data_IF_827128306944
#
_entry.id   IF_827128306944
#
_cell.length_a   1.000
_cell.length_b   1.000
_cell.length_c   1.000
_cell.angle_alpha   90.00
_cell.angle_beta   90.00
_cell.angle_gamma   90.00
#
_symmetry.space_group_name_H-M   'P 1'
#
loop_
_entity.id
_entity.type
_entity.pdbx_description
1 polymer ?
#
# COMPACT_ATOMS: atom_id res chain seq x y z
N UNK A 1 7.07 3.31 14.96
CA UNK A 1 7.53 3.03 13.32
C UNK A 1 8.13 4.97 12.64
N UNK A 2 7.66 5.81 13.57
CA UNK A 2 8.25 7.10 12.87
C UNK A 2 9.84 7.36 13.02
N UNK A 3 10.10 6.74 14.26
CA UNK A 3 12.23 6.67 15.07
C UNK A 3 12.61 5.93 13.79
N UNK A 4 11.60 4.91 13.05
CA UNK A 4 12.73 4.08 12.25
C UNK A 4 12.77 4.80 10.37
N UNK A 5 11.90 5.28 10.18
CA UNK A 5 11.89 6.49 9.09
C UNK A 5 12.44 7.48 9.35
N UNK A 6 13.26 8.30 10.54
CA UNK A 6 13.43 9.11 10.58
C UNK A 6 15.34 8.78 10.69
N UNK A 7 15.62 7.80 11.78
CA UNK A 7 17.05 7.52 11.39
C UNK A 7 17.61 6.56 10.09
N UNK A 8 16.26 5.83 9.47
CA UNK A 8 17.09 5.51 8.24
C UNK A 8 15.92 5.32 6.58
N UNK A 9 15.82 6.78 6.86
CA UNK A 9 14.34 6.75 5.47
C UNK A 9 14.10 5.62 4.21
N UNK A 10 15.65 5.60 3.89
CA UNK A 10 15.50 4.43 2.92
C UNK A 10 15.28 2.70 3.47
N UNK A 11 15.91 2.95 4.21
CA UNK A 11 16.05 0.93 5.10
C UNK A 11 14.65 0.63 4.85
N UNK A 12 14.80 -1.14 4.21
CA UNK A 12 13.47 -1.83 4.28
C UNK A 12 12.37 -2.10 4.86
N UNK A 13 13.08 -1.52 6.18
CA UNK A 13 12.41 -1.51 7.17
C UNK A 13 11.43 -0.05 7.54
N UNK A 14 12.15 0.92 7.64
CA UNK A 14 11.60 1.85 7.10
C UNK A 14 10.49 2.26 6.00
N UNK A 15 10.50 1.42 4.78
CA UNK A 15 9.80 1.21 3.79
C UNK A 15 8.69 0.70 4.28
N UNK A 16 8.69 -0.75 4.98
CA UNK A 16 7.45 -1.14 5.74
C UNK A 16 6.85 -0.13 6.51
N UNK A 17 7.50 -0.17 7.47
CA UNK A 17 6.60 1.24 9.17
C UNK A 17 6.08 2.06 7.93
N UNK A 18 6.35 2.73 6.81
CA UNK A 18 4.92 3.76 6.32
C UNK A 18 4.07 2.71 5.91
N UNK A 19 4.29 1.93 5.43
CA UNK A 19 3.20 1.15 4.75
C UNK A 19 2.32 0.93 6.29
N UNK A 20 2.50 -0.10 7.45
CA UNK A 20 2.01 -0.05 8.51
C UNK A 20 1.31 1.26 9.22
N UNK A 21 1.96 1.75 8.72
CA UNK A 21 1.55 3.32 9.39
C UNK A 21 0.31 3.70 8.70
N UNK A 22 0.14 3.89 7.30
CA UNK A 22 -0.89 4.06 6.80
C UNK A 22 -2.24 3.09 6.52
N UNK A 23 -1.88 1.97 6.96
CA UNK A 23 -2.93 1.01 7.71
C UNK A 23 -3.66 1.86 8.97
N UNK A 24 -2.84 1.63 9.92
CA UNK A 24 -3.37 2.64 11.21
C UNK A 24 -4.31 3.71 10.75
N UNK A 25 -3.60 4.86 9.66
CA UNK A 25 -4.53 5.87 9.29
C UNK A 25 -5.33 5.97 8.38
N UNK A 26 -5.93 4.18 8.46
CA UNK A 26 -6.91 4.27 7.08
C UNK A 26 -7.95 3.29 7.87
N UNK A 27 -7.60 2.26 8.99
CA UNK A 27 -9.05 1.35 9.43
C UNK A 27 -9.76 2.13 10.64
N UNK A 28 -9.67 3.02 10.96
CA UNK A 28 -10.37 3.66 12.06
C UNK A 28 -11.35 4.35 11.16
N UNK A 29 -12.50 4.60 12.21
CA UNK A 29 -13.81 5.18 11.53
C UNK A 29 -13.29 6.51 11.57
N UNK A 30 -14.49 7.50 10.64
CA UNK A 30 -14.03 8.91 10.60
C UNK A 30 -14.83 9.61 12.13
N UNK A 31 -14.22 10.38 13.06
CA UNK A 31 -13.02 10.99 12.16
C UNK A 31 -11.67 10.60 12.36
N UNK A 32 -11.59 9.48 12.85
CA UNK A 32 -10.38 9.42 13.60
C UNK A 32 -9.27 9.06 12.14
N UNK A 33 -10.37 8.40 11.34
CA UNK A 33 -9.15 8.23 10.14
C UNK A 33 -8.52 9.44 9.21
N UNK A 34 -7.18 9.00 8.81
CA UNK A 34 -6.50 9.94 8.32
C UNK A 34 -6.09 9.59 6.58
N UNK A 35 -7.12 9.72 5.18
CA UNK A 35 -6.84 8.83 4.42
C UNK A 35 -5.24 9.48 3.47
N UNK A 36 -5.65 10.99 3.83
CA UNK A 36 -4.60 12.16 3.19
C UNK A 36 -2.97 11.69 3.91
N UNK A 37 -2.98 11.36 4.86
CA UNK A 37 -1.89 10.86 5.78
C UNK A 37 -1.33 9.59 4.96
N UNK A 38 -2.36 8.48 4.91
CA UNK A 38 -2.46 7.45 4.36
C UNK A 38 -1.56 7.12 2.63
N UNK A 39 -2.73 7.70 2.54
CA UNK A 39 -2.02 8.24 0.74
C UNK A 39 -0.43 8.75 0.69
N UNK A 40 0.27 9.43 1.53
CA UNK A 40 0.98 10.02 1.09
C UNK A 40 2.60 9.22 1.05
N UNK A 41 2.20 8.30 2.39
CA UNK A 41 2.60 7.01 3.39
C UNK A 41 3.35 6.33 1.82
N UNK A 42 1.99 5.80 1.59
CA UNK A 42 1.52 4.84 0.83
C UNK A 42 2.85 5.24 -0.63
N UNK A 43 2.02 6.01 -1.38
CA UNK A 43 2.94 6.82 -2.28
C UNK A 43 4.38 6.72 -2.20
N UNK A 44 4.95 7.27 -0.85
CA UNK A 44 6.49 7.35 -0.74
C UNK A 44 7.04 5.77 -0.25
N UNK A 45 5.86 4.85 0.11
CA UNK A 45 6.78 3.75 0.04
C UNK A 45 7.13 3.05 -1.07
N UNK A 46 5.65 3.09 -2.18
CA UNK A 46 5.87 2.37 -3.36
C UNK A 46 7.12 3.27 -4.20
N UNK A 47 7.11 4.23 -4.13
CA UNK A 47 7.97 5.35 -4.72
C UNK A 47 9.89 4.92 -4.05
N UNK A 48 9.77 4.49 -3.03
CA UNK A 48 11.03 3.74 -2.41
C UNK A 48 11.48 2.72 -2.61
N UNK A 49 10.27 1.81 -2.92
CA UNK A 49 10.40 0.21 -3.26
C UNK A 49 9.31 0.02 -4.46
N UNK A 50 9.27 0.12 -5.79
CA UNK A 50 8.51 0.12 -6.72
C UNK A 50 7.78 -1.63 -6.99
N UNK A 51 8.97 -2.26 -6.68
CA UNK A 51 8.70 -3.85 -6.55
C UNK A 51 7.83 -4.61 -4.61
N UNK A 52 7.85 -3.82 -4.29
CA UNK A 52 6.67 -3.67 -3.33
C UNK A 52 5.63 -3.50 -3.16
N UNK A 53 5.17 -5.09 -3.52
CA UNK A 53 3.46 -5.40 -4.03
C UNK A 53 2.29 -4.86 -2.92
N UNK A 54 2.99 -5.68 -1.00
CA UNK A 54 2.08 -5.04 -0.38
C UNK A 54 1.96 -3.19 -0.22
N UNK A 55 2.76 -2.79 -0.37
CA UNK A 55 2.75 -1.16 -0.57
C UNK A 55 1.58 -1.05 -1.50
N UNK A 56 2.01 -1.31 -3.18
CA UNK A 56 0.83 -1.19 -4.17
C UNK A 56 -0.58 -1.63 -3.36
N UNK A 57 -0.99 -2.72 -2.92
CA UNK A 57 -2.17 -3.11 -2.43
C UNK A 57 -2.48 -2.41 -1.23
N UNK A 58 -1.59 -1.56 -0.62
CA UNK A 58 -2.27 -1.07 0.64
C UNK A 58 -2.99 0.65 0.75
N UNK A 59 -1.88 1.01 -0.54
CA UNK A 59 -2.11 2.37 -1.87
C UNK A 59 -3.82 1.90 -2.43
N UNK A 60 -3.77 1.02 -2.97
CA UNK A 60 -5.06 0.68 -3.46
C UNK A 60 -6.51 0.61 -2.53
N UNK A 61 -5.96 0.06 -1.57
CA UNK A 61 -7.19 -0.05 -0.63
C UNK A 61 -7.39 1.61 0.39
N UNK A 62 -6.58 2.50 0.13
CA UNK A 62 -6.40 3.60 0.87
C UNK A 62 -7.56 4.56 -0.23
N UNK A 63 -6.98 4.71 -1.16
CA UNK A 63 -8.10 4.85 -2.90
C UNK A 63 -9.43 4.85 -2.82
N UNK A 64 -9.30 3.40 -2.42
CA UNK A 64 -11.05 2.60 -2.48
C UNK A 64 -11.55 3.09 -1.22
N UNK A 65 -11.19 3.53 -0.18
CA UNK A 65 -11.82 4.39 1.07
C UNK A 65 -11.65 5.54 1.37
N UNK A 66 -11.18 6.11 0.05
CA UNK A 66 -11.04 7.76 -0.85
C UNK A 66 -12.64 7.67 -1.66
N UNK A 67 -13.27 6.63 -1.87
CA UNK A 67 -13.94 6.92 -3.08
C UNK A 67 -13.11 7.05 -4.53
N UNK A 68 -11.98 6.80 -4.78
CA UNK A 68 -10.77 7.11 -5.70
C UNK A 68 -11.01 6.04 -6.76
N UNK A 69 -11.70 4.64 -6.78
CA UNK A 69 -11.79 3.76 -7.66
C UNK A 69 -10.81 3.84 -8.98
N UNK A 70 -10.89 4.71 -9.79
CA UNK A 70 -9.69 4.73 -10.78
C UNK A 70 -8.06 4.56 -10.45
N UNK A 71 -7.56 4.88 -9.33
CA UNK A 71 -6.71 5.30 -8.69
C UNK A 71 -6.36 3.89 -8.09
N UNK A 72 -7.17 3.50 -7.46
CA UNK A 72 -6.97 1.78 -7.06
C UNK A 72 -6.99 0.93 -7.67
N UNK A 73 -8.19 0.94 -8.76
CA UNK A 73 -7.61 0.00 -10.05
C UNK A 73 -6.27 -0.09 -11.10
N UNK A 74 -5.72 1.29 -10.88
CA UNK A 74 -4.40 1.95 -11.27
C UNK A 74 -3.41 1.25 -10.70
N UNK A 75 -3.17 1.11 -9.61
CA UNK A 75 -2.02 0.28 -8.07
C UNK A 75 -2.46 -0.87 -8.71
N UNK A 76 -4.05 -1.33 -8.47
CA UNK A 76 -3.98 -3.01 -8.40
C UNK A 76 -3.63 -3.43 -9.61
N UNK A 77 -3.87 -3.49 -10.64
CA UNK A 77 -3.24 -3.55 -11.96
C UNK A 77 -1.58 -3.77 -11.70
N UNK A 78 -1.07 -2.67 -11.21
CA UNK A 78 0.38 -2.08 -11.27
C UNK A 78 1.16 -3.49 -10.31
N UNK A 79 0.43 -3.28 -9.23
CA UNK A 79 0.86 -4.91 -8.50
C UNK A 79 0.73 -5.68 -9.46
N UNK A 80 0.15 -6.78 -9.98
CA UNK A 80 -0.14 -7.80 -10.65
C UNK A 80 0.75 -7.72 -11.93
N UNK A 81 1.26 -6.84 -12.09
CA UNK A 81 2.31 -6.60 -13.11
C UNK A 81 3.73 -6.73 -12.82
N UNK A 82 4.31 -6.48 -11.71
CA UNK A 82 5.11 -6.87 -10.82
C UNK A 82 5.75 -8.19 -11.01
N UNK A 83 7.15 -8.73 -11.55
CA UNK A 83 7.93 -9.35 -12.06
C UNK A 83 8.46 -10.40 -11.04
N UNK A 84 9.12 -8.90 -10.55
CA UNK A 84 10.60 -9.45 -9.54
C UNK A 84 9.62 -8.83 -7.83
N UNK A 85 9.79 -9.36 -7.36
CA UNK A 85 8.55 -9.08 -6.37
C UNK A 85 10.08 -8.91 -4.62
N UNK A 86 9.79 -7.94 -4.36
CA UNK A 86 10.49 -7.99 -3.19
C UNK A 86 10.59 -8.78 -2.33
N UNK A 87 9.19 -9.56 -2.02
CA UNK A 87 9.22 -10.43 -1.10
C UNK A 87 8.04 -11.62 -1.65
N UNK A 88 8.66 -12.26 -2.77
CA UNK A 88 8.04 -13.35 -3.53
C UNK A 88 6.90 -13.72 -2.74
N UNK A 89 7.15 -14.43 -1.52
CA UNK A 89 6.00 -15.67 -0.91
C UNK A 89 4.96 -14.68 -0.26
N UNK A 90 5.18 -13.29 0.44
CA UNK A 90 4.35 -12.48 0.19
C UNK A 90 3.32 -12.16 -0.44
N UNK A 91 4.25 -11.96 -1.53
CA UNK A 91 3.12 -11.50 -3.57
C UNK A 91 2.40 -12.84 -3.65
N UNK A 92 3.10 -13.96 -3.23
CA UNK A 92 1.89 -15.23 -4.35
C UNK A 92 1.03 -15.61 -3.10
N UNK A 93 0.97 -15.86 -2.19
CA UNK A 93 0.54 -16.04 -0.67
C UNK A 93 -0.69 -14.73 -1.05
N UNK A 94 -0.69 -13.55 -0.25
CA UNK A 94 -1.04 -12.46 0.10
C UNK A 94 -1.72 -11.40 -1.20
N UNK A 95 -0.40 -10.94 -1.67
CA UNK A 95 -1.03 -9.45 -2.01
C UNK A 95 -1.85 -9.49 -2.91
N UNK A 96 -1.03 -10.70 -4.08
CA UNK A 96 -1.79 -10.86 -5.95
C UNK A 96 -2.96 -11.49 -5.75
N UNK A 97 -3.40 -12.51 -4.94
CA UNK A 97 -5.20 -12.58 -4.62
C UNK A 97 -5.41 -11.90 -3.88
N UNK A 98 -5.01 -10.97 -2.82
CA UNK A 98 -5.61 -9.71 -2.17
C UNK A 98 -5.92 -8.39 -3.08
N UNK A 99 -4.88 -8.52 -4.13
CA UNK A 99 -5.32 -7.51 -5.58
C UNK A 99 -6.32 -7.91 -6.47
N UNK A 100 -6.82 -8.96 -6.68
CA UNK A 100 -7.45 -9.93 -7.45
C UNK A 100 -8.85 -9.69 -7.00
N UNK A 101 -8.63 -10.15 -5.68
CA UNK A 101 -10.24 -9.61 -4.91
C UNK A 101 -10.68 -8.27 -4.71
N UNK A 102 -9.60 -7.38 -4.40
CA UNK A 102 -9.82 -5.95 -4.80
C UNK A 102 -10.42 -5.70 -5.90
N UNK A 103 -9.93 -5.90 -7.13
CA UNK A 103 -9.93 -5.29 -8.24
C UNK A 103 -11.79 -5.90 -8.75
N UNK A 104 -11.83 -7.46 -8.34
CA UNK A 104 -13.38 -7.92 -8.71
C UNK A 104 -14.59 -7.11 -7.72
N UNK A 105 -14.35 -6.36 -6.93
CA UNK A 105 -14.46 -5.58 -5.86
C UNK A 105 -15.65 -3.92 -6.28
N UNK A 106 -14.30 -3.57 -7.41
CA UNK A 106 -14.21 -2.11 -7.65
C UNK A 106 -14.65 -1.73 -9.16
N UNK A 107 -14.78 -2.99 -10.08
CA UNK A 107 -15.36 -3.44 -11.24
C UNK A 107 -16.67 -2.85 -11.22
#
# INVERSE_FOLDING_TARGET
MNQCIELAPNDRFAILARVILAVLYTEPPWPLRNLREADKLTAKAVSLDPNLTLASVKRAKVHIKNGDNPLAQKELERCLHIKNPTYVWDSELYDWPEAKKLLAQIQ
#
